data_IF_143851016624
#
_entry.id   IF_143851016624
#
_cell.length_a   1.000
_cell.length_b   1.000
_cell.length_c   1.000
_cell.angle_alpha   90.00
_cell.angle_beta   90.00
_cell.angle_gamma   90.00
#
_symmetry.space_group_name_H-M   'P 1'
#
loop_
_entity.id
_entity.type
_entity.pdbx_description
1 polymer ?
#
# COMPACT_ATOMS: atom_id res chain seq x y z
N UNK A 1 -30.87 4.20 -12.62
CA UNK A 1 -30.82 4.40 -11.76
C UNK A 1 -28.86 4.77 -11.39
N UNK A 2 -28.78 6.07 -10.77
CA UNK A 2 -26.58 5.81 -10.75
C UNK A 2 -26.59 4.71 -10.29
N UNK A 3 -25.44 4.29 -10.60
CA UNK A 3 -24.33 3.12 -9.84
C UNK A 3 -24.46 3.43 -8.57
N UNK A 4 -24.16 3.03 -7.55
CA UNK A 4 -23.20 3.73 -6.70
C UNK A 4 -22.12 2.91 -5.93
N UNK A 5 -21.33 3.74 -5.86
CA UNK A 5 -19.81 3.51 -5.86
C UNK A 5 -19.53 3.42 -3.82
N UNK A 6 -19.45 2.12 -3.26
CA UNK A 6 -18.57 1.55 -2.25
C UNK A 6 -17.58 1.48 -1.74
N UNK A 7 -17.02 1.91 -0.38
CA UNK A 7 -15.72 1.16 -0.19
C UNK A 7 -16.05 0.28 0.98
N UNK A 8 -15.71 -1.43 0.36
CA UNK A 8 -15.57 -2.43 1.50
C UNK A 8 -14.73 -2.16 2.06
N UNK A 9 -14.45 -2.17 3.66
CA UNK A 9 -13.04 -2.16 4.50
C UNK A 9 -13.63 -3.48 5.59
N UNK A 10 -12.68 -4.34 5.45
CA UNK A 10 -12.31 -5.67 6.49
C UNK A 10 -11.45 -5.68 7.11
N UNK A 11 -11.43 -6.16 8.18
CA UNK A 11 -10.05 -6.33 8.92
C UNK A 11 -10.78 -7.51 9.95
N UNK A 12 -9.25 -8.44 10.51
CA UNK A 12 -9.76 -9.15 11.20
C UNK A 12 -8.57 -10.39 10.89
N UNK A 13 -8.98 -11.83 11.47
CA UNK A 13 -7.46 -12.84 11.33
C UNK A 13 -8.16 -13.32 9.75
N UNK A 14 -6.97 -13.57 9.16
CA UNK A 14 -6.62 -13.92 8.05
C UNK A 14 -7.19 -15.45 7.80
N UNK A 15 -8.04 -15.68 6.62
CA UNK A 15 -8.68 -17.35 6.90
C UNK A 15 -8.93 -17.52 5.26
N UNK A 16 -8.39 -18.58 4.88
CA UNK A 16 -7.96 -18.70 3.55
C UNK A 16 -9.87 -19.12 3.19
N UNK A 17 -10.01 -18.33 1.70
CA UNK A 17 -11.34 -18.34 1.32
C UNK A 17 -11.88 -17.01 1.49
N UNK A 18 -11.45 -16.42 2.00
CA UNK A 18 -12.80 -15.14 2.77
C UNK A 18 -12.96 -14.10 1.39
N UNK A 19 -11.57 -13.63 0.41
CA UNK A 19 -11.41 -13.34 -0.43
C UNK A 19 -12.38 -13.83 -2.04
N UNK A 20 -12.48 -15.47 -1.64
CA UNK A 20 -13.16 -15.99 -2.81
C UNK A 20 -14.90 -15.98 -2.21
N UNK A 21 -15.10 -16.28 -0.97
CA UNK A 21 -16.41 -15.68 -0.48
C UNK A 21 -16.98 -14.25 -0.89
N UNK A 22 -16.40 -13.30 -0.85
CA UNK A 22 -16.59 -11.73 -1.06
C UNK A 22 -16.79 -11.90 -2.44
N UNK A 23 -15.36 -11.95 -3.48
CA UNK A 23 -15.42 -11.87 -4.97
C UNK A 23 -17.10 -12.15 -5.47
N UNK A 24 -17.54 -13.56 -4.91
CA UNK A 24 -18.52 -14.47 -5.19
C UNK A 24 -19.82 -14.04 -5.54
N UNK A 25 -19.82 -13.02 -3.77
CA UNK A 25 -21.06 -12.15 -3.63
C UNK A 25 -21.12 -10.41 -4.21
N UNK A 26 -20.08 -9.89 -4.72
CA UNK A 26 -20.18 -8.86 -5.56
C UNK A 26 -20.20 -9.20 -6.77
N UNK A 27 -19.73 -10.61 -7.49
CA UNK A 27 -20.00 -10.72 -8.54
C UNK A 27 -21.86 -11.43 -8.93
N UNK A 28 -21.94 -11.98 -8.13
CA UNK A 28 -23.26 -12.73 -7.82
C UNK A 28 -24.74 -11.20 -8.11
N UNK A 29 -23.75 -10.25 -7.17
CA UNK A 29 -24.71 -8.57 -7.05
C UNK A 29 -24.62 -8.04 -8.69
N UNK A 30 -23.72 -8.68 -9.37
CA UNK A 30 -23.35 -7.41 -10.56
C UNK A 30 -22.96 -6.54 -10.57
N UNK A 31 -21.93 -6.46 -9.37
CA UNK A 31 -21.21 -5.06 -9.35
C UNK A 31 -19.93 -5.08 -9.72
N UNK A 32 -19.02 -3.95 -10.39
CA UNK A 32 -17.87 -3.86 -10.76
C UNK A 32 -17.02 -3.83 -9.67
N UNK A 33 -15.41 -4.22 -9.73
CA UNK A 33 -14.51 -3.91 -8.74
C UNK A 33 -14.16 -2.89 -9.20
N UNK A 34 -13.98 -1.50 -8.83
CA UNK A 34 -13.12 -0.12 -9.28
C UNK A 34 -11.52 -0.87 -8.56
N UNK A 35 -11.45 -0.73 -7.84
CA UNK A 35 -10.23 -1.11 -7.01
C UNK A 35 -10.14 -2.38 -5.90
N UNK A 36 -8.66 -2.47 -5.56
CA UNK A 36 -8.64 -3.33 -4.13
C UNK A 36 -7.25 -3.18 -3.47
N UNK A 37 -7.58 -3.41 -2.17
CA UNK A 37 -5.95 -3.24 -1.57
C UNK A 37 -5.91 -4.11 -0.46
N UNK A 38 -5.20 -5.24 -0.34
CA UNK A 38 -5.18 -6.35 0.71
C UNK A 38 -3.71 -6.30 1.53
N UNK A 39 -3.26 -6.20 2.41
CA UNK A 39 -2.44 -6.42 3.73
C UNK A 39 -2.79 -7.52 4.57
N UNK A 40 -1.50 -8.48 4.98
CA UNK A 40 -1.47 -9.11 5.92
C UNK A 40 -0.29 -9.26 6.72
N UNK A 41 -0.82 -8.33 7.81
CA UNK A 41 0.76 -8.25 9.23
C UNK A 41 0.27 -9.49 10.10
N UNK A 42 1.44 -10.42 10.43
CA UNK A 42 1.93 -11.46 10.99
C UNK A 42 -0.35 -12.11 10.08
N UNK A 43 -1.13 -12.04 11.23
CA UNK A 43 -2.07 -12.87 10.76
C UNK A 43 -3.40 -11.66 10.92
N UNK A 44 -3.18 -10.95 10.99
CA UNK A 44 -4.12 -9.83 10.92
C UNK A 44 -4.17 -8.92 9.14
N UNK A 45 -5.33 -9.43 9.06
CA UNK A 45 -5.96 -8.87 7.58
C UNK A 45 -6.52 -7.41 7.42
N UNK A 46 -6.04 -6.43 6.73
CA UNK A 46 -6.81 -5.39 6.20
C UNK A 46 -7.06 -5.04 4.74
N UNK A 47 -7.73 -5.36 4.45
CA UNK A 47 -8.54 -5.37 3.34
C UNK A 47 -9.52 -4.29 2.63
N UNK A 48 -8.99 -3.89 1.78
CA UNK A 48 -10.00 -2.57 0.79
C UNK A 48 -10.62 -3.22 -0.13
N UNK A 49 -12.03 -3.21 -0.68
CA UNK A 49 -12.27 -3.41 -2.06
C UNK A 49 -13.54 -1.94 -2.54
N UNK A 50 -12.89 -0.96 -3.28
CA UNK A 50 -13.90 -0.59 -4.14
C UNK A 50 -14.60 -1.09 -5.54
N UNK A 51 -16.22 -1.09 -4.92
CA UNK A 51 -17.16 -1.49 -5.86
C UNK A 51 -18.14 -0.61 -6.45
N UNK A 52 -18.58 -0.64 -7.34
CA UNK A 52 -19.44 -0.20 -8.01
C UNK A 52 -20.99 -0.93 -8.15
N UNK A 53 -21.63 -0.49 -7.72
CA UNK A 53 -22.84 -1.37 -7.55
C UNK A 53 -24.33 -0.95 -8.42
N UNK A 54 -24.70 -1.51 -9.20
CA UNK A 54 -25.94 -1.38 -9.96
C UNK A 54 -27.26 -0.57 -8.79
N UNK A 55 -27.03 -1.73 -7.76
CA UNK A 55 -28.57 -1.34 -6.71
C UNK A 55 -27.41 -1.97 -5.51
N UNK A 56 -27.62 -1.14 -4.13
CA UNK A 56 -27.28 -2.03 -2.90
C UNK A 56 -27.80 -3.35 -2.30
N UNK A 57 -29.06 -3.29 -2.51
CA UNK A 57 -29.99 -4.27 -2.17
C UNK A 57 -29.66 -5.44 -1.38
N UNK A 58 -29.03 -6.68 -1.31
CA UNK A 58 -28.68 -7.43 -0.18
C UNK A 58 -27.61 -7.79 0.01
N UNK A 59 -26.77 -6.91 -1.18
CA UNK A 59 -25.17 -7.19 -0.86
C UNK A 59 -24.23 -6.71 0.19
N UNK A 60 -25.01 -5.78 0.95
CA UNK A 60 -24.39 -5.17 2.18
C UNK A 60 -24.77 -6.31 3.47
N UNK A 61 -26.29 -7.02 2.65
CA UNK A 61 -26.25 -7.83 4.09
C UNK A 61 -25.59 -9.19 4.07
N UNK A 62 -25.21 -9.63 2.45
CA UNK A 62 -24.75 -10.60 2.38
C UNK A 62 -22.91 -10.95 2.98
N UNK A 63 -22.62 -10.06 2.70
CA UNK A 63 -21.67 -9.47 2.94
C UNK A 63 -20.71 -8.96 4.60
N UNK A 64 -22.26 -8.88 5.35
CA UNK A 64 -22.37 -8.42 7.00
C UNK A 64 -21.98 -9.85 7.48
N UNK A 65 -22.94 -10.68 6.66
CA UNK A 65 -23.44 -12.27 7.60
C UNK A 65 -22.01 -12.74 7.06
N UNK A 66 -21.08 -13.04 5.93
CA UNK A 66 -20.11 -13.41 5.48
C UNK A 66 -19.08 -12.76 6.68
N UNK A 67 -18.92 -12.09 6.84
CA UNK A 67 -17.93 -11.42 7.83
C UNK A 67 -18.14 -11.61 9.42
N UNK A 68 -19.34 -12.14 9.81
CA UNK A 68 -19.77 -12.41 10.93
C UNK A 68 -19.38 -13.68 10.89
N UNK A 69 -19.74 -14.89 10.12
CA UNK A 69 -19.63 -16.44 9.95
C UNK A 69 -17.98 -16.48 9.95
N UNK A 70 -16.75 -15.54 10.23
CA UNK A 70 -15.53 -15.63 9.81
C UNK A 70 -14.96 -15.09 10.96
N UNK A 71 -15.94 -14.16 11.96
CA UNK A 71 -15.40 -13.19 12.75
C UNK A 71 -14.59 -11.84 12.31
N UNK A 72 -14.87 -11.26 11.30
CA UNK A 72 -13.84 -10.32 10.94
C UNK A 72 -14.87 -8.85 10.88
N UNK A 73 -14.35 -7.60 11.08
CA UNK A 73 -14.89 -6.48 11.50
C UNK A 73 -14.93 -5.87 10.22
N UNK A 74 -16.24 -5.55 9.37
CA UNK A 74 -16.70 -5.03 8.52
C UNK A 74 -17.13 -3.31 8.01
N UNK A 75 -16.67 -2.48 7.79
CA UNK A 75 -17.43 -1.14 7.50
C UNK A 75 -17.46 -1.03 5.65
N UNK A 76 -18.52 -0.52 5.79
CA UNK A 76 -18.97 -0.12 4.39
C UNK A 76 -19.36 1.22 4.02
N UNK A 77 -18.64 2.21 3.06
CA UNK A 77 -18.97 3.53 2.97
C UNK A 77 -19.61 4.13 1.51
N UNK A 78 -20.26 4.67 1.33
CA UNK A 78 -20.68 5.25 0.08
C UNK A 78 -19.81 6.12 -0.29
N UNK A 79 -18.73 6.05 -1.41
CA UNK A 79 -18.06 6.88 -1.73
C UNK A 79 -18.82 7.86 -3.14
N UNK A 80 -18.73 9.13 -2.63
CA UNK A 80 -19.39 9.93 -3.87
C UNK A 80 -18.96 9.98 -5.06
N UNK A 81 -19.69 10.48 -5.95
CA UNK A 81 -18.63 9.89 -7.69
C UNK A 81 -17.99 11.41 -7.66
N UNK A 82 -18.16 12.44 -7.52
CA UNK A 82 -16.88 13.33 -7.41
C UNK A 82 -15.82 12.89 -7.02
N UNK A 83 -15.71 12.56 -6.01
CA UNK A 83 -14.34 11.89 -4.69
C UNK A 83 -13.66 10.63 -5.36
N UNK A 84 -14.70 9.92 -6.40
CA UNK A 84 -14.00 8.70 -6.98
C UNK A 84 -13.38 9.45 -8.15
N UNK A 85 -13.53 10.35 -8.56
CA UNK A 85 -13.13 10.88 -10.08
C UNK A 85 -12.19 11.77 -9.54
N UNK A 86 -11.90 12.78 -8.56
CA UNK A 86 -10.81 12.90 -7.78
C UNK A 86 -9.56 12.19 -7.55
N UNK A 87 -10.23 10.85 -6.86
CA UNK A 87 -8.73 10.24 -6.71
C UNK A 87 -8.58 9.34 -7.79
N UNK A 88 -9.36 9.51 -8.67
CA UNK A 88 -9.03 8.65 -10.03
C UNK A 88 -7.94 9.24 -11.23
N UNK A 89 -8.00 10.94 -11.18
CA UNK A 89 -7.19 11.87 -11.38
C UNK A 89 -5.98 11.96 -10.97
N UNK A 90 -5.90 11.74 -9.52
CA UNK A 90 -4.65 11.70 -8.54
C UNK A 90 -3.72 10.67 -8.91
N UNK A 91 -4.14 9.34 -9.52
CA UNK A 91 -3.49 8.35 -10.17
C UNK A 91 -2.46 8.43 -11.45
N UNK A 92 -3.06 9.74 -11.98
CA UNK A 92 -2.45 10.39 -13.21
C UNK A 92 -0.98 11.04 -13.40
N UNK A 93 -0.22 11.20 -11.60
CA UNK A 93 1.29 11.49 -11.34
C UNK A 93 2.27 10.46 -11.05
N UNK A 94 3.11 10.27 -12.03
CA UNK A 94 3.67 8.76 -11.36
C UNK A 94 4.22 8.70 -10.43
N UNK A 95 3.79 8.16 -9.13
CA UNK A 95 4.01 7.76 -7.83
C UNK A 95 5.37 7.40 -7.83
N UNK A 96 6.05 8.35 -6.89
CA UNK A 96 7.37 7.58 -6.28
C UNK A 96 7.62 6.66 -5.43
N UNK A 97 8.97 5.95 -6.04
CA UNK A 97 9.27 5.08 -4.61
C UNK A 97 10.55 5.04 -4.46
N UNK A 98 10.17 5.13 -2.95
CA UNK A 98 11.37 5.31 -1.80
C UNK A 98 11.56 4.03 -1.16
N UNK A 99 12.95 3.36 -1.94
CA UNK A 99 13.70 2.41 -0.93
C UNK A 99 14.38 3.04 0.13
N UNK A 100 14.00 2.34 1.40
CA UNK A 100 15.43 2.77 2.53
C UNK A 100 15.81 1.52 2.85
N UNK A 101 16.82 1.67 3.11
CA UNK A 101 17.95 0.38 3.94
C UNK A 101 18.94 1.26 5.22
N UNK A 102 18.46 0.30 6.59
CA UNK A 102 19.27 0.95 7.24
C UNK A 102 19.57 -0.42 8.75
N UNK A 103 20.52 -0.06 9.07
CA UNK A 103 21.25 -1.00 10.19
C UNK A 103 20.16 -0.28 11.53
N UNK A 104 19.70 -1.91 12.24
CA UNK A 104 19.25 -1.08 13.38
C UNK A 104 17.63 -1.62 13.37
N UNK A 105 17.12 -0.54 14.58
CA UNK A 105 15.28 -0.88 14.64
C UNK A 105 14.77 0.25 13.70
N UNK A 106 15.17 0.69 12.89
CA UNK A 106 14.59 1.23 11.56
C UNK A 106 13.08 2.58 12.10
N UNK A 107 12.80 2.52 13.08
CA UNK A 107 11.92 4.13 13.85
C UNK A 107 12.35 4.86 13.41
N UNK A 108 13.70 5.65 13.59
CA UNK A 108 14.26 7.04 13.10
C UNK A 108 14.04 6.84 11.78
N UNK A 109 14.77 5.99 10.79
CA UNK A 109 14.92 6.33 9.31
C UNK A 109 13.18 6.88 8.93
N UNK A 110 12.17 5.27 9.55
CA UNK A 110 11.06 5.72 9.28
C UNK A 110 10.60 7.47 9.76
N UNK A 111 10.44 7.40 10.55
CA UNK A 111 9.92 8.90 11.38
C UNK A 111 10.75 10.26 10.62
N UNK A 112 11.93 10.01 10.22
CA UNK A 112 12.62 11.39 9.48
C UNK A 112 11.85 11.13 7.64
N UNK A 113 12.03 10.11 7.56
CA UNK A 113 11.32 10.23 5.93
C UNK A 113 10.10 10.49 6.01
N UNK A 114 9.27 9.67 7.12
CA UNK A 114 8.10 10.38 7.19
C UNK A 114 7.29 11.70 7.24
N UNK A 115 7.99 12.72 8.09
CA UNK A 115 8.77 13.58 8.19
C UNK A 115 9.28 14.62 7.22
N UNK A 116 9.71 14.36 6.31
CA UNK A 116 10.19 14.43 4.75
C UNK A 116 8.89 14.77 3.93
N UNK A 117 8.72 13.60 3.91
CA UNK A 117 7.69 13.70 2.66
C UNK A 117 6.58 14.44 3.01
N UNK A 118 6.02 14.69 4.49
CA UNK A 118 4.83 15.29 4.67
C UNK A 118 5.27 17.00 4.31
N UNK A 119 6.70 17.78 4.46
CA UNK A 119 7.07 18.97 4.58
C UNK A 119 7.03 19.17 3.00
N UNK A 120 7.19 18.21 2.03
CA UNK A 120 7.19 18.28 0.43
C UNK A 120 5.76 17.81 -0.87
N UNK A 121 4.53 17.99 0.41
CA UNK A 121 3.52 17.73 0.06
C UNK A 121 3.02 16.11 -0.34
N UNK A 122 3.98 15.32 0.01
CA UNK A 122 3.77 14.01 -0.45
C UNK A 122 3.21 12.68 0.83
N UNK A 123 2.17 12.11 -0.03
CA UNK A 123 1.53 11.21 0.86
C UNK A 123 2.21 9.88 0.48
N UNK A 124 2.41 9.09 2.08
CA UNK A 124 2.93 7.49 1.97
C UNK A 124 1.71 6.72 1.82
N UNK A 125 1.75 6.00 0.46
CA UNK A 125 0.64 5.44 0.24
C UNK A 125 0.09 4.03 0.76
N UNK A 126 1.65 3.51 0.43
CA UNK A 126 2.02 2.05 0.40
C UNK A 126 3.24 2.00 1.53
N UNK A 127 3.81 0.89 2.50
CA UNK A 127 4.75 0.76 3.42
C UNK A 127 5.13 -0.83 3.15
N UNK A 128 5.84 -1.21 2.57
CA UNK A 128 6.48 -2.80 2.51
C UNK A 128 7.39 -3.15 2.97
N UNK A 129 7.98 -3.56 3.95
CA UNK A 129 9.18 -4.56 4.39
C UNK A 129 9.88 -5.66 3.18
N UNK A 130 11.15 -5.36 2.90
CA UNK A 130 11.45 -6.17 2.03
C UNK A 130 12.31 -7.04 2.52
N UNK A 131 12.76 -7.06 3.53
CA UNK A 131 13.80 -8.12 4.52
C UNK A 131 12.83 -8.48 5.50
N UNK A 132 13.20 -10.29 5.84
CA UNK A 132 12.35 -10.91 6.48
C UNK A 132 12.67 -10.66 7.92
N UNK A 133 11.16 -10.47 8.79
CA UNK A 133 11.46 -10.33 10.22
C UNK A 133 12.43 -11.13 11.09
N UNK A 134 13.32 -10.61 12.06
CA UNK A 134 14.19 -11.71 12.46
C UNK A 134 13.80 -12.26 13.65
N UNK A 135 14.05 -13.66 14.15
CA UNK A 135 13.48 -14.40 15.14
C UNK A 135 14.22 -13.59 16.38
N UNK A 136 13.30 -13.56 17.48
CA UNK A 136 14.30 -12.58 18.45
C UNK A 136 15.76 -13.37 19.34
N UNK A 137 15.67 -14.57 19.38
CA UNK A 137 17.05 -15.29 19.58
C UNK A 137 17.98 -14.74 18.81
N UNK A 138 17.64 -14.56 17.27
CA UNK A 138 19.12 -13.64 16.70
C UNK A 138 19.70 -12.35 16.85
N UNK A 139 18.74 -11.44 17.93
CA UNK A 139 19.09 -10.18 18.53
C UNK A 139 20.43 -10.10 18.41
N UNK A 140 21.46 -10.96 18.69
CA UNK A 140 22.98 -10.37 18.84
C UNK A 140 23.91 -9.45 17.33
N UNK A 141 22.95 -9.96 16.13
CA UNK A 141 22.99 -9.37 14.94
C UNK A 141 22.27 -8.55 14.33
N UNK A 142 23.23 -7.19 14.14
CA UNK A 142 22.48 -5.57 13.96
C UNK A 142 21.16 -6.52 12.99
N UNK A 143 19.92 -5.62 12.92
CA UNK A 143 19.15 -6.32 12.40
C UNK A 143 19.26 -5.09 11.50
N UNK A 144 19.22 -5.64 9.72
CA UNK A 144 18.51 -5.14 8.41
C UNK A 144 17.46 -4.57 8.26
N UNK A 145 16.85 -3.50 8.05
CA UNK A 145 15.71 -3.26 7.88
C UNK A 145 15.89 -2.51 6.62
N UNK A 146 15.03 -3.08 5.17
CA UNK A 146 14.71 -2.75 4.01
C UNK A 146 13.08 -2.01 3.86
N UNK A 147 12.88 -0.94 3.51
CA UNK A 147 11.43 -0.84 3.30
C UNK A 147 11.18 0.12 2.27
N UNK A 148 10.29 -0.61 1.42
CA UNK A 148 9.95 0.52 0.45
C UNK A 148 8.44 1.19 0.55
N UNK A 149 8.36 2.52 0.47
CA UNK A 149 7.41 2.74 0.25
C UNK A 149 7.34 3.96 -1.18
N UNK A 150 5.72 3.53 -1.14
CA UNK A 150 4.84 4.40 -2.66
C UNK A 150 4.61 5.72 -2.02
N UNK A 151 5.02 6.72 -2.62
CA UNK A 151 4.54 8.05 -2.62
C UNK A 151 3.91 8.47 -3.59
N UNK A 152 2.57 9.67 -3.58
CA UNK A 152 2.11 10.08 -3.98
C UNK A 152 1.87 11.81 -3.50
N UNK A 153 1.63 12.69 -4.60
CA UNK A 153 1.46 13.47 -4.28
C UNK A 153 1.80 14.86 -5.19
N UNK A 154 2.08 16.33 -4.96
CA UNK A 154 2.51 17.07 -6.21
C UNK A 154 3.85 17.87 -5.41
N UNK A 155 5.02 16.69 -6.02
CA UNK A 155 6.56 17.38 -5.45
C UNK A 155 7.19 18.39 -6.71
N UNK A 156 6.82 19.24 -6.06
CA UNK A 156 7.20 20.43 -6.66
C UNK A 156 8.56 20.93 -7.18
N UNK A 157 9.34 20.09 -5.97
CA UNK A 157 10.79 20.50 -5.95
C UNK A 157 11.63 19.22 -6.26
N UNK A 158 11.96 18.44 -6.70
CA UNK A 158 12.73 17.07 -6.70
C UNK A 158 14.10 17.43 -6.44
N UNK A 159 14.72 18.09 -6.55
CA UNK A 159 16.13 18.02 -6.15
C UNK A 159 16.14 18.58 -4.87
N UNK A 160 15.81 19.63 -4.64
CA UNK A 160 15.21 19.73 -2.91
C UNK A 160 14.71 18.78 -1.82
N UNK A 161 13.57 17.55 -2.96
CA UNK A 161 13.43 16.48 -1.80
C UNK A 161 14.55 15.61 -1.43
N UNK A 162 15.42 15.24 -3.16
CA UNK A 162 16.63 14.59 -3.13
C UNK A 162 17.82 15.43 -2.18
N UNK A 163 17.94 16.45 -1.90
CA UNK A 163 18.70 17.22 -1.42
C UNK A 163 18.68 17.03 0.54
N UNK A 164 17.34 16.84 0.94
CA UNK A 164 16.88 17.04 1.79
C UNK A 164 16.78 15.91 2.44
N UNK A 165 16.69 14.85 1.49
CA UNK A 165 16.60 13.35 1.77
C UNK A 165 17.87 12.70 1.96
N UNK A 166 19.04 13.42 1.45
CA UNK A 166 20.60 12.95 1.78
C UNK A 166 20.93 13.51 2.34
N UNK A 167 20.32 14.58 3.05
CA UNK A 167 21.35 15.33 4.01
C UNK A 167 20.44 14.30 5.64
N UNK A 168 19.36 14.08 5.89
CA UNK A 168 18.60 13.19 6.99
C UNK A 168 19.45 12.07 7.11
N UNK A 169 19.68 11.42 5.73
CA UNK A 169 20.22 9.82 5.43
C UNK A 169 21.97 10.05 5.97
N UNK A 170 22.45 11.09 5.91
CA UNK A 170 24.32 11.12 6.47
C UNK A 170 23.94 11.42 8.07
N UNK A 171 22.93 12.41 8.26
CA UNK A 171 22.52 12.46 9.65
C UNK A 171 22.38 11.54 10.47
N UNK A 172 21.67 10.59 9.94
CA UNK A 172 21.04 9.24 10.59
C UNK A 172 21.40 7.74 10.70
N UNK A 173 22.19 7.74 9.43
CA UNK A 173 23.35 6.74 8.99
C UNK A 173 21.94 5.56 8.40
N UNK A 174 21.46 5.69 7.41
CA UNK A 174 20.66 5.22 6.38
C UNK A 174 20.83 5.08 4.75
N UNK A 175 20.70 4.42 3.96
CA UNK A 175 20.87 4.63 2.34
C UNK A 175 19.68 4.35 2.20
N UNK A 176 19.43 5.43 0.97
CA UNK A 176 17.97 5.38 0.43
C UNK A 176 18.07 5.11 -1.12
N UNK A 177 17.05 4.86 -2.00
CA UNK A 177 17.20 5.06 -3.21
C UNK A 177 15.61 5.72 -3.90
N UNK A 178 15.09 6.38 -4.80
CA UNK A 178 14.28 7.39 -5.39
C UNK A 178 14.27 6.86 -7.02
N UNK A 179 13.04 6.23 -6.84
CA UNK A 179 12.94 6.33 -8.49
C UNK A 179 10.75 6.22 -8.76
N UNK A 180 11.17 6.75 -9.85
CA UNK A 180 9.60 6.64 -10.58
C UNK A 180 8.99 5.77 -10.51
N UNK A 181 7.94 5.81 -9.97
CA UNK A 181 7.04 3.98 -10.17
C UNK A 181 6.38 3.88 -11.80
N UNK A 182 7.37 3.43 -12.76
CA UNK A 182 7.08 3.61 -14.08
C UNK A 182 6.46 1.47 -14.64
N UNK A 183 6.14 1.69 -15.39
CA UNK A 183 5.81 0.07 -16.04
C UNK A 183 6.56 -0.75 -16.07
N UNK A 184 7.95 0.13 -16.47
CA UNK A 184 9.12 -0.32 -16.70
C UNK A 184 10.25 -0.74 -15.72
N UNK A 185 10.02 -0.15 -14.18
CA UNK A 185 10.43 -0.58 -13.35
C UNK A 185 10.79 -2.05 -12.91
N UNK A 186 9.71 -2.39 -13.65
CA UNK A 186 9.03 -4.08 -13.10
C UNK A 186 9.29 -5.01 -13.94
N UNK A 187 10.01 -4.43 -15.30
CA UNK A 187 10.66 -5.06 -16.46
C UNK A 187 11.80 -5.21 -16.43
N UNK A 188 12.86 -5.86 -15.85
CA UNK A 188 14.28 -5.92 -16.47
C UNK A 188 14.71 -5.86 -17.63
N UNK A 189 15.27 -4.29 -18.12
CA UNK A 189 15.57 -4.56 -19.19
C UNK A 189 17.02 -4.52 -19.57
N UNK A 190 18.24 -5.03 -18.55
CA UNK A 190 19.34 -5.16 -18.71
C UNK A 190 19.38 -6.33 -17.76
N UNK A 191 20.43 -7.29 -18.71
CA UNK A 191 20.85 -8.84 -18.04
C UNK A 191 22.87 -8.45 -18.55
N UNK A 192 23.13 -8.31 -17.30
CA UNK A 192 25.05 -8.32 -16.98
C UNK A 192 25.49 -9.53 -16.76
N UNK A 193 25.73 -10.54 -17.68
CA UNK A 193 26.60 -11.71 -17.04
C UNK A 193 27.84 -11.30 -17.15
N UNK A 194 28.53 -11.63 -15.70
CA UNK A 194 30.24 -11.85 -15.28
C UNK A 194 30.70 -12.68 -16.21
N UNK A 195 32.05 -12.33 -16.59
CA UNK A 195 32.54 -13.59 -17.87
C UNK A 195 34.03 -13.50 -17.11
N UNK A 196 34.09 -14.04 -15.38
CA UNK A 196 35.02 -14.50 -14.69
C UNK A 196 35.35 -15.95 -15.35
N UNK A 197 36.38 -16.37 -15.88
CA UNK A 197 36.82 -17.33 -16.37
C UNK A 197 37.67 -18.20 -15.22
#
# INVERSE_FOLDING_TARGET
>A
MADEIILISISGRDKPGLMAALMELIVDAGANVLDMGQAVIHDELALGILVQVPELGTLTDDITAQCHKVGSALRITLVENDNYELLSQGFSQSPLILTVLSQGRGGEPLKAVSNLTRRHDLNIDTVRRLTKPQPKAEAEITPRLCLEMRLSGNLQNSEAFQADLLRIADDIGFDFSVQRDTVFRRNRRLVAFDMDS
#
